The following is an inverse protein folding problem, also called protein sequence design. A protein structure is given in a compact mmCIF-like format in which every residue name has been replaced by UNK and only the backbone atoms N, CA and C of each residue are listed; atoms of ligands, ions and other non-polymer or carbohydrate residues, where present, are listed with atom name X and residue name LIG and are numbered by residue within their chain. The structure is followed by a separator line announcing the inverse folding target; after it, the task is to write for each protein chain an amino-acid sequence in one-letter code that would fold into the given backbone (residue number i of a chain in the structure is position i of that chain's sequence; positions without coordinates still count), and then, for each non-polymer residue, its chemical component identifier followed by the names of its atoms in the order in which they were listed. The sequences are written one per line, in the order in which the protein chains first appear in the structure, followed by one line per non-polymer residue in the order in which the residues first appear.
data_IF_609269502611
#
_entry.id   IF_609269502611
#
_cell.length_a   1.000
_cell.length_b   1.000
_cell.length_c   1.000
_cell.angle_alpha   90.00
_cell.angle_beta   90.00
_cell.angle_gamma   90.00
#
_symmetry.space_group_name_H-M   'P 1'
#
loop_
_entity.id
_entity.type
_entity.pdbx_description
1 polymer ?
#
# COMPACT_ATOMS: atom_id res chain seq x y z
N UNK A 1 14.26 4.23 13.70
CA UNK A 1 13.16 2.83 13.63
C UNK A 1 12.37 2.25 13.03
N UNK A 2 11.66 1.72 11.99
CA UNK A 2 10.35 1.33 11.85
C UNK A 2 10.03 -0.12 11.90
N UNK A 3 8.65 -0.04 12.71
CA UNK A 3 8.21 -1.33 13.25
C UNK A 3 7.13 -1.38 11.74
N UNK A 4 6.77 -2.54 11.53
CA UNK A 4 5.93 -3.35 11.08
C UNK A 4 5.05 -3.93 11.59
N UNK A 5 3.98 -3.91 12.19
CA UNK A 5 3.02 -4.84 13.50
C UNK A 5 1.88 -4.98 12.17
N UNK A 6 1.71 -6.41 12.40
CA UNK A 6 0.52 -7.25 11.82
C UNK A 6 -0.81 -7.30 12.90
N UNK A 7 -1.62 -7.65 12.86
CA UNK A 7 -3.12 -8.32 13.67
C UNK A 7 -3.11 -9.10 13.59
N UNK A 8 -3.54 -10.22 14.51
CA UNK A 8 -4.00 -11.19 14.38
C UNK A 8 -5.46 -11.39 14.29
N UNK A 9 -5.69 -11.57 12.68
CA UNK A 9 -7.80 -11.87 12.91
C UNK A 9 -8.24 -10.56 12.54
N UNK A 10 -7.49 -9.22 12.23
CA UNK A 10 -7.92 -7.99 12.94
C UNK A 10 -9.26 -7.56 12.81
N UNK A 11 -10.38 -8.18 12.26
CA UNK A 11 -11.72 -7.86 12.18
C UNK A 11 -12.77 -8.68 12.91
N UNK A 12 -11.77 -10.19 13.63
CA UNK A 12 -12.57 -10.95 14.13
C UNK A 12 -12.57 -10.68 15.71
N UNK A 13 -11.06 -10.16 16.00
CA UNK A 13 -10.95 -9.89 17.50
C UNK A 13 -11.70 -8.94 18.19
N UNK A 14 -12.34 -7.67 17.21
CA UNK A 14 -12.93 -6.80 17.44
C UNK A 14 -13.76 -6.78 18.95
N UNK A 15 -13.57 -6.18 19.89
CA UNK A 15 -14.61 -5.58 20.91
C UNK A 15 -15.57 -4.97 20.63
N UNK A 16 -16.92 -5.73 21.01
CA UNK A 16 -17.90 -5.03 20.68
C UNK A 16 -18.02 -3.80 21.96
N UNK A 17 -17.98 -3.92 22.93
CA UNK A 17 -18.12 -3.16 23.63
C UNK A 17 -17.16 -2.19 24.25
N UNK A 18 -16.22 -2.30 23.63
CA UNK A 18 -14.66 -1.31 23.30
C UNK A 18 -15.39 -0.46 22.35
N UNK A 19 -15.63 -1.04 21.18
CA UNK A 19 -16.27 -0.39 20.15
C UNK A 19 -17.73 0.52 20.22
N UNK A 20 -18.12 0.02 21.57
CA UNK A 20 -19.69 0.96 21.92
C UNK A 20 -18.80 2.51 22.47
N UNK A 21 -18.15 1.82 23.53
CA UNK A 21 -17.62 2.74 24.48
C UNK A 21 -16.83 4.05 23.55
N UNK A 22 -16.31 3.48 22.61
CA UNK A 22 -15.73 4.47 21.79
C UNK A 22 -16.44 5.24 20.76
N UNK A 23 -17.73 4.70 19.94
CA UNK A 23 -18.07 5.36 19.35
C UNK A 23 -19.21 6.32 20.23
N UNK A 24 -19.47 6.41 21.82
CA UNK A 24 -20.01 6.89 22.64
C UNK A 24 -19.04 8.56 22.67
N UNK A 25 -17.66 8.05 23.05
CA UNK A 25 -16.54 8.84 23.28
C UNK A 25 -16.45 10.15 21.98
N UNK A 26 -16.61 9.50 20.91
CA UNK A 26 -16.46 10.69 19.77
C UNK A 26 -17.80 11.34 19.14
N UNK A 27 -18.74 11.30 20.37
CA UNK A 27 -19.36 11.97 20.44
C UNK A 27 -20.94 11.66 19.06
N UNK A 28 -20.94 9.98 18.73
CA UNK A 28 -22.28 9.64 18.31
C UNK A 28 -23.56 9.18 18.80
N UNK A 29 -24.85 9.90 17.95
CA UNK A 29 -25.67 10.09 18.68
C UNK A 29 -26.16 8.63 19.41
N UNK A 30 -26.73 8.13 20.73
CA UNK A 30 -27.28 7.03 21.37
C UNK A 30 -27.91 6.66 20.88
N UNK A 31 -28.97 6.92 19.55
CA UNK A 31 -30.27 5.88 19.10
C UNK A 31 -29.23 5.36 17.66
N UNK A 32 -28.18 5.97 17.03
CA UNK A 32 -27.38 5.42 15.43
C UNK A 32 -26.87 4.31 16.64
N UNK A 33 -25.81 4.67 17.52
CA UNK A 33 -24.93 3.68 18.54
C UNK A 33 -25.52 2.11 18.30
N UNK A 34 -26.94 2.13 19.35
CA UNK A 34 -27.74 1.41 19.29
C UNK A 34 -28.26 0.77 18.15
N UNK A 35 -28.73 0.73 17.32
CA UNK A 35 -28.63 0.77 15.74
C UNK A 35 -27.62 0.11 14.84
N UNK A 36 -25.87 0.54 15.43
CA UNK A 36 -25.08 -0.06 15.05
C UNK A 36 -24.56 -1.30 15.77
N UNK A 37 -25.16 -1.36 16.93
CA UNK A 37 -24.58 -2.09 17.76
C UNK A 37 -25.66 -3.74 17.61
N UNK A 38 -26.80 -3.21 17.35
CA UNK A 38 -27.87 -4.08 17.22
C UNK A 38 -27.24 -4.84 15.50
N UNK A 39 -26.93 -4.54 14.29
CA UNK A 39 -26.05 -5.15 13.48
C UNK A 39 -25.18 -5.71 13.50
N UNK A 40 -23.86 -5.46 14.64
CA UNK A 40 -23.07 -6.43 14.78
C UNK A 40 -22.80 -7.00 15.73
N UNK A 41 -23.64 -7.11 16.71
CA UNK A 41 -23.43 -7.62 17.74
C UNK A 41 -24.65 -9.26 17.61
N UNK A 42 -23.72 -10.25 18.56
CA UNK A 42 -24.47 -11.18 18.30
C UNK A 42 -24.69 -12.47 17.66
N UNK A 43 -23.66 -12.26 16.32
CA UNK A 43 -24.34 -13.07 14.93
C UNK A 43 -23.77 -14.46 15.35
N UNK A 44 -24.64 -15.48 14.77
CA UNK A 44 -24.88 -16.44 14.96
C UNK A 44 -24.23 -17.51 13.76
N UNK A 45 -23.44 -18.21 13.79
CA UNK A 45 -22.61 -19.13 12.85
C UNK A 45 -23.15 -20.64 13.29
N UNK A 46 -23.21 -21.53 11.69
CA UNK A 46 -23.07 -22.92 11.34
C UNK A 46 -21.89 -23.28 10.40
N UNK A 47 -21.36 -24.05 10.93
CA UNK A 47 -20.49 -25.01 10.12
C UNK A 47 -21.18 -26.09 8.96
N UNK A 48 -21.03 -25.92 7.78
CA UNK A 48 -22.17 -27.08 6.81
C UNK A 48 -20.62 -27.91 6.87
N UNK A 49 -20.65 -29.51 6.79
CA UNK A 49 -19.89 -30.33 7.04
C UNK A 49 -20.79 -31.72 6.17
N UNK A 50 -20.48 -31.87 4.85
CA UNK A 50 -20.76 -32.83 3.78
C UNK A 50 -22.55 -32.80 4.00
N UNK A 51 -22.77 -31.28 4.40
CA UNK A 51 -24.06 -31.07 4.08
C UNK A 51 -25.26 -31.83 5.25
N UNK A 52 -23.90 -31.84 6.63
CA UNK A 52 -24.91 -31.74 7.99
C UNK A 52 -24.20 -30.10 8.76
N UNK A 53 -25.51 -29.98 9.26
CA UNK A 53 -24.66 -28.29 9.69
C UNK A 53 -24.59 -28.66 11.70
N UNK A 54 -23.64 -28.09 12.00
CA UNK A 54 -23.01 -27.71 13.56
C UNK A 54 -24.24 -27.12 14.03
N UNK A 55 -24.24 -27.51 15.22
CA UNK A 55 -24.86 -26.47 16.36
C UNK A 55 -24.90 -24.87 16.13
N UNK A 56 -25.59 -24.21 16.50
CA UNK A 56 -25.35 -22.65 16.40
C UNK A 56 -24.25 -22.10 17.25
N UNK A 57 -23.10 -21.76 16.62
CA UNK A 57 -22.30 -20.83 17.59
C UNK A 57 -22.15 -19.47 17.65
N UNK A 58 -22.82 -18.81 18.48
CA UNK A 58 -22.84 -17.46 18.99
C UNK A 58 -21.47 -16.86 19.06
N UNK A 59 -21.16 -15.18 17.81
CA UNK A 59 -19.68 -14.78 18.49
C UNK A 59 -19.97 -14.29 19.59
N UNK A 60 -18.78 -13.70 20.37
CA UNK A 60 -18.46 -12.67 21.56
C UNK A 60 -18.27 -11.52 20.85
N UNK A 61 -17.51 -11.17 19.82
CA UNK A 61 -16.68 -10.61 19.56
C UNK A 61 -16.38 -10.32 17.76
N UNK A 62 -15.73 -9.89 17.12
CA UNK A 62 -15.47 -9.45 15.80
C UNK A 62 -16.48 -9.05 14.89
N UNK A 63 -15.91 -8.35 14.00
CA UNK A 63 -16.62 -7.67 12.65
C UNK A 63 -16.84 -8.62 11.58
N UNK A 64 -18.00 -8.46 10.69
CA UNK A 64 -18.97 -9.74 9.69
C UNK A 64 -17.32 -8.87 8.66
N UNK A 65 -16.54 -9.72 8.22
CA UNK A 65 -15.97 -10.15 6.56
C UNK A 65 -17.09 -9.84 5.38
N UNK A 66 -17.18 -9.12 4.52
CA UNK A 66 -18.42 -8.94 3.71
C UNK A 66 -19.28 -7.57 4.11
N UNK A 67 -19.44 -7.15 5.17
CA UNK A 67 -20.20 -6.52 5.45
C UNK A 67 -19.76 -5.02 4.98
N UNK A 68 -20.72 -3.92 4.34
CA UNK A 68 -20.04 -2.68 4.10
C UNK A 68 -19.86 -1.88 5.25
N UNK A 69 -20.56 -2.13 6.65
CA UNK A 69 -20.01 -1.40 7.41
C UNK A 69 -18.91 -1.93 8.37
N UNK A 70 -18.49 -2.88 8.41
CA UNK A 70 -17.29 -3.28 8.93
C UNK A 70 -15.97 -2.62 8.56
N UNK A 71 -16.06 -2.04 7.47
CA UNK A 71 -14.41 -1.25 6.94
C UNK A 71 -14.55 0.08 7.77
N UNK A 72 -15.39 0.43 7.74
CA UNK A 72 -15.53 1.86 8.56
C UNK A 72 -15.22 1.78 9.76
N UNK A 73 -16.13 1.02 10.57
CA UNK A 73 -16.26 0.15 12.62
C UNK A 73 -14.58 -0.20 12.35
N UNK A 74 -14.03 -0.65 11.70
CA UNK A 74 -12.49 -0.97 11.80
C UNK A 74 -11.70 0.23 11.64
N UNK A 75 -12.06 0.92 10.57
CA UNK A 75 -11.29 2.44 10.61
C UNK A 75 -11.16 3.36 12.20
N UNK A 76 -12.77 3.65 12.65
CA UNK A 76 -12.88 4.41 13.51
C UNK A 76 -12.19 3.40 14.96
N UNK A 77 -11.71 2.14 14.59
CA UNK A 77 -12.05 1.52 16.14
C UNK A 77 -10.40 1.24 15.98
N UNK A 78 -9.36 1.96 14.68
CA UNK A 78 -7.91 1.76 14.63
C UNK A 78 -7.47 3.34 14.97
N UNK A 79 -8.25 4.46 14.48
CA UNK A 79 -8.07 5.69 15.20
C UNK A 79 -7.70 6.17 16.55
N UNK A 80 -8.69 5.17 17.37
CA UNK A 80 -8.05 5.30 18.82
C UNK A 80 -6.09 5.06 19.58
N UNK A 81 -6.48 4.05 18.10
CA UNK A 81 -4.68 3.60 18.27
C UNK A 81 -3.98 4.89 17.97
N UNK A 82 -4.39 5.41 17.04
CA UNK A 82 -3.66 7.30 16.29
C UNK A 82 -3.62 7.83 17.39
N UNK A 83 -4.90 7.95 18.42
CA UNK A 83 -4.90 9.05 19.03
C UNK A 83 -3.85 8.77 20.66
N UNK A 84 -4.02 7.46 20.98
CA UNK A 84 -2.75 6.95 21.83
C UNK A 84 -1.58 6.86 21.65
N UNK A 85 -0.75 7.12 20.49
CA UNK A 85 0.21 7.25 20.04
C UNK A 85 0.64 8.92 19.87
N UNK A 86 -0.66 9.36 19.48
CA UNK A 86 -0.47 11.48 19.30
C UNK A 86 -0.40 11.84 20.73
N UNK A 87 -1.37 11.30 21.57
CA UNK A 87 -1.09 11.55 23.05
C UNK A 87 0.41 11.08 23.79
N UNK A 88 1.01 9.96 23.41
CA UNK A 88 2.86 9.77 23.61
C UNK A 88 3.73 10.43 22.78
N UNK A 89 3.41 11.38 21.27
CA UNK A 89 4.06 12.35 21.07
C UNK A 89 4.25 13.53 22.18
N UNK A 90 2.82 13.99 22.25
CA UNK A 90 2.30 15.41 22.83
C UNK A 90 3.26 15.57 24.36
N UNK A 91 3.49 14.27 24.81
CA UNK A 91 3.75 14.21 26.18
C UNK A 91 5.68 13.78 26.07
N UNK A 92 6.42 13.95 25.22
CA UNK A 92 7.39 14.07 24.73
C UNK A 92 7.72 12.33 25.36
N UNK A 93 7.02 11.56 25.84
CA UNK A 93 6.86 10.36 25.88
C UNK A 93 7.94 9.40 24.56
N UNK A 94 6.99 9.35 23.37
CA UNK A 94 7.70 8.76 22.14
C UNK A 94 8.03 10.47 20.96
N UNK A 95 9.25 9.63 20.74
CA UNK A 95 9.54 11.13 19.16
C UNK A 95 9.88 10.50 18.03
N UNK A 96 8.68 10.45 16.92
CA UNK A 96 8.55 10.19 15.77
C UNK A 96 9.85 10.53 15.05
N UNK A 97 9.96 10.39 13.54
CA UNK A 97 10.96 10.79 12.59
C UNK A 97 10.78 12.36 12.26
N UNK A 98 11.63 12.80 12.20
CA UNK A 98 11.79 14.38 11.36
C UNK A 98 12.86 13.90 10.21
N UNK A 99 12.27 13.59 8.99
CA UNK A 99 12.98 13.66 8.01
C UNK A 99 14.02 15.11 7.61
N UNK A 100 13.18 16.12 7.43
CA UNK A 100 13.74 17.22 7.43
C UNK A 100 13.52 18.34 8.33
N UNK A 101 14.57 19.54 8.77
CA UNK A 101 14.21 20.49 9.50
C UNK A 101 12.71 21.09 9.70
N UNK A 102 12.66 21.13 8.23
CA UNK A 102 11.27 22.07 8.48
C UNK A 102 9.68 21.38 8.03
N UNK A 103 10.16 19.57 8.06
CA UNK A 103 9.09 18.89 7.70
C UNK A 103 8.43 18.16 8.87
N UNK A 104 7.04 17.76 8.46
CA UNK A 104 6.32 16.70 9.84
C UNK A 104 7.14 15.82 10.11
N UNK A 105 6.48 15.48 11.61
CA UNK A 105 7.16 14.39 12.23
C UNK A 105 6.26 13.45 11.63
N UNK A 106 6.79 12.19 11.00
CA UNK A 106 6.30 10.64 10.80
C UNK A 106 6.63 9.83 12.38
N UNK A 107 5.38 9.32 12.83
CA UNK A 107 5.22 8.64 13.93
C UNK A 107 4.57 7.21 13.57
N UNK A 108 3.53 7.00 12.84
CA UNK A 108 2.60 6.08 12.54
C UNK A 108 1.82 6.03 11.30
N UNK A 109 1.56 5.04 10.42
CA UNK A 109 0.83 5.05 9.10
C UNK A 109 -0.01 3.72 9.22
N UNK A 110 -1.20 3.91 9.22
CA UNK A 110 -2.30 3.23 9.24
C UNK A 110 -2.98 2.37 7.74
N UNK A 111 -3.19 1.59 7.58
CA UNK A 111 -4.03 1.01 6.70
C UNK A 111 -4.40 -0.34 6.62
N UNK A 112 -5.98 -0.15 6.83
CA UNK A 112 -6.56 -1.00 7.51
C UNK A 112 -5.36 -1.84 8.60
N UNK A 113 -5.57 -3.54 8.43
CA UNK A 113 -4.57 -4.01 9.82
C UNK A 113 -3.08 -4.06 9.61
N UNK A 114 -2.91 -3.16 8.49
CA UNK A 114 -0.96 -2.82 8.51
C UNK A 114 -0.41 -1.69 8.58
N UNK A 115 -0.17 -2.00 10.28
CA UNK A 115 0.23 -0.64 11.09
C UNK A 115 2.13 -0.70 10.90
N UNK A 116 2.45 0.55 10.39
CA UNK A 116 3.53 1.33 10.52
C UNK A 116 3.47 2.13 11.44
N UNK A 117 4.92 2.21 12.66
CA UNK A 117 5.72 3.08 13.64
C UNK A 117 6.51 3.20 13.35
N UNK A 118 7.29 4.58 13.31
CA UNK A 118 8.05 5.60 12.78
C UNK A 118 8.65 5.97 14.14
N UNK A 119 9.83 5.44 14.54
CA UNK A 119 10.13 5.83 16.43
C UNK A 119 11.87 6.09 16.17
N UNK A 120 12.28 7.18 17.15
CA UNK A 120 13.78 7.11 17.45
C UNK A 120 14.43 5.50 17.79
N UNK A 121 15.52 4.70 17.51
CA UNK A 121 15.98 3.22 17.87
C UNK A 121 16.45 3.54 19.24
N UNK A 122 15.56 3.94 20.13
CA UNK A 122 15.75 3.70 21.58
C UNK A 122 15.58 2.87 22.51
N UNK A 123 15.80 2.86 23.77
CA UNK A 123 15.35 1.59 24.49
C UNK A 123 13.98 2.27 25.31
N UNK A 124 14.08 3.80 25.45
CA UNK A 124 12.57 4.68 26.31
C UNK A 124 11.29 4.53 24.52
N UNK A 125 12.00 5.09 24.03
CA UNK A 125 11.07 4.57 22.53
C UNK A 125 10.24 3.35 22.79
N UNK A 126 11.26 2.28 22.73
CA UNK A 126 10.45 0.67 22.16
C UNK A 126 9.84 0.87 23.47
N UNK A 127 9.89 1.07 24.68
CA UNK A 127 8.73 0.65 26.20
C UNK A 127 8.04 1.16 26.20
N UNK A 128 7.54 2.91 24.84
CA UNK A 128 6.95 3.61 25.06
C UNK A 128 5.50 2.56 24.22
N UNK A 129 6.12 2.50 23.09
CA UNK A 129 5.53 1.59 21.91
C UNK A 129 5.24 0.50 22.51
N UNK A 130 5.63 -0.47 23.58
CA UNK A 130 5.44 -1.60 24.02
C UNK A 130 4.14 -0.89 24.66
N UNK A 131 3.99 -0.12 25.40
CA UNK A 131 3.02 0.35 26.58
C UNK A 131 2.04 0.30 25.90
N UNK A 132 1.83 1.54 24.84
CA UNK A 132 0.87 1.44 24.04
C UNK A 132 -0.14 0.71 23.61
N UNK A 133 0.64 -0.65 22.82
CA UNK A 133 -0.22 -1.69 22.69
C UNK A 133 -0.40 -2.76 23.53
N UNK A 134 0.20 -2.70 24.39
CA UNK A 134 0.02 -3.68 25.86
C UNK A 134 -1.53 -3.38 26.41
N UNK A 135 -1.79 -1.67 26.42
CA UNK A 135 -2.52 -1.20 26.64
C UNK A 135 -3.87 -1.32 25.71
N UNK A 136 -3.56 -1.18 24.26
CA UNK A 136 -4.55 -0.92 23.75
C UNK A 136 -4.98 -2.41 22.75
N UNK A 137 -4.15 -2.99 22.99
CA UNK A 137 -4.16 -5.05 23.05
C UNK A 137 -5.57 -5.38 24.20
N UNK A 138 -5.17 -5.08 25.51
CA UNK A 138 -6.57 -5.51 26.36
C UNK A 138 -7.16 -5.01 26.51
N UNK A 139 -7.70 -3.35 25.74
CA UNK A 139 -8.91 -2.30 26.26
C UNK A 139 -9.61 -3.43 25.16
N UNK A 140 -9.01 -3.81 23.48
CA UNK A 140 -9.51 -3.55 22.29
C UNK A 140 -10.08 -5.17 21.97
N UNK A 141 -9.49 -6.40 22.66
CA UNK A 141 -9.06 -7.59 22.58
C UNK A 141 -8.10 -8.02 21.41
N UNK A 142 -7.65 -6.83 20.53
CA UNK A 142 -6.71 -7.29 19.27
C UNK A 142 -5.33 -7.64 19.69
N UNK A 143 -4.97 -8.61 18.51
CA UNK A 143 -3.61 -9.24 19.36
C UNK A 143 -2.81 -8.98 18.14
N UNK A 144 -1.58 -8.79 18.60
CA UNK A 144 0.37 -8.62 17.61
C UNK A 144 0.29 -9.61 17.37
N UNK A 145 0.50 -10.21 15.70
CA UNK A 145 1.37 -11.44 15.25
C UNK A 145 2.61 -10.78 15.67
N UNK A 146 3.13 -11.50 16.23
CA UNK A 146 4.64 -11.30 16.29
C UNK A 146 5.34 -12.30 15.11
N UNK A 147 5.04 -13.18 14.53
CA UNK A 147 5.47 -14.04 13.43
C UNK A 147 5.89 -13.17 12.14
N UNK A 148 4.49 -12.16 11.80
CA UNK A 148 4.00 -11.33 10.82
C UNK A 148 5.12 -10.44 10.86
N UNK A 149 4.79 -9.56 11.98
CA UNK A 149 5.60 -8.12 12.67
C UNK A 149 7.11 -8.33 12.28
N UNK A 150 7.55 -7.07 12.09
CA UNK A 150 9.17 -6.80 11.79
C UNK A 150 9.49 -5.68 12.27
N UNK A 151 10.66 -5.43 12.08
CA UNK A 151 11.73 -4.30 12.72
C UNK A 151 12.58 -3.86 11.49
N UNK A 152 12.56 -2.81 10.79
CA UNK A 152 13.65 -2.05 10.21
C UNK A 152 14.35 -1.17 11.07
N UNK A 153 15.59 -0.88 10.53
CA UNK A 153 16.21 -0.54 11.39
C UNK A 153 17.40 0.23 9.96
N UNK A 154 17.76 1.61 10.12
CA UNK A 154 18.66 2.75 9.65
C UNK A 154 20.11 1.55 9.48
N UNK A 155 21.15 1.69 8.46
CA UNK A 155 21.89 1.30 8.39
C UNK A 155 23.12 2.05 9.54
N UNK A 156 22.99 2.88 10.19
CA UNK A 156 23.67 3.47 10.91
C UNK A 156 23.37 2.94 12.32
N UNK A 157 22.42 2.44 12.59
CA UNK A 157 22.17 1.59 14.05
C UNK A 157 23.15 0.64 14.41
N UNK A 158 24.39 1.03 15.23
CA UNK A 158 24.95 -0.05 15.71
C UNK A 158 23.99 -1.45 16.55
N UNK A 159 24.84 -2.71 15.96
CA UNK A 159 24.56 -4.16 16.44
C UNK A 159 23.78 -4.40 17.67
N UNK A 160 24.69 -3.89 18.43
CA UNK A 160 23.72 -3.96 19.87
C UNK A 160 22.54 -3.63 20.24
N UNK A 161 22.29 -2.53 20.22
CA UNK A 161 20.92 -1.87 19.77
C UNK A 161 19.85 -2.36 19.17
N UNK A 162 20.29 -3.05 17.56
CA UNK A 162 19.35 -3.51 16.86
C UNK A 162 18.75 -4.81 17.91
N UNK A 163 19.89 -6.20 18.63
CA UNK A 163 19.82 -6.83 19.39
C UNK A 163 18.58 -6.58 20.31
N UNK A 164 19.20 -5.81 21.47
CA UNK A 164 18.13 -5.33 22.42
C UNK A 164 16.62 -4.76 21.50
N UNK A 165 16.21 -4.29 20.81
CA UNK A 165 15.22 -3.64 20.17
C UNK A 165 14.18 -5.12 19.62
N UNK A 166 15.20 -5.59 18.79
CA UNK A 166 14.45 -7.27 18.29
C UNK A 166 14.29 -7.86 19.61
N UNK A 167 14.96 -8.05 20.64
CA UNK A 167 14.02 -8.98 22.20
C UNK A 167 13.22 -7.85 22.81
N UNK A 168 13.21 -6.93 23.10
CA UNK A 168 11.99 -6.26 23.77
C UNK A 168 10.51 -6.32 22.62
N UNK A 169 10.47 -6.12 21.62
CA UNK A 169 9.31 -6.31 20.60
C UNK A 169 8.80 -8.43 20.21
N UNK A 170 10.01 -9.12 20.38
CA UNK A 170 9.82 -10.33 19.74
C UNK A 170 9.82 -10.62 18.44
N UNK A 171 10.11 -9.55 17.41
CA UNK A 171 9.77 -9.49 16.14
C UNK A 171 11.20 -9.84 15.83
N UNK A 172 11.10 -10.31 13.82
CA UNK A 172 12.09 -10.59 12.99
C UNK A 172 12.65 -9.01 12.51
N UNK A 173 14.38 -9.45 12.22
CA UNK A 173 14.70 -7.80 11.72
C UNK A 173 14.17 -8.02 10.03
N UNK A 174 13.51 -7.32 9.40
CA UNK A 174 13.64 -6.82 7.92
C UNK A 174 14.09 -6.36 7.37
N UNK A 175 15.18 -6.37 6.29
CA UNK A 175 16.09 -5.70 5.61
C UNK A 175 15.72 -5.23 4.16
N UNK A 176 14.85 -5.88 3.72
CA UNK A 176 14.13 -5.68 2.18
C UNK A 176 12.05 -6.30 2.75
N UNK A 177 11.27 -5.53 2.48
CA UNK A 177 9.90 -5.79 2.65
C UNK A 177 9.22 -5.15 1.58
N UNK A 178 7.78 -5.70 1.35
CA UNK A 178 6.50 -5.33 0.97
C UNK A 178 5.76 -4.85 1.44
N UNK A 179 4.90 -3.37 1.32
CA UNK A 179 4.26 -2.98 2.04
C UNK A 179 3.28 -2.46 0.96
N UNK A 180 2.03 -2.80 0.82
CA UNK A 180 0.62 -2.67 0.17
C UNK A 180 1.02 -2.94 -1.44
N UNK A 181 2.26 -4.12 -1.47
CA UNK A 181 2.48 -4.79 -2.44
C UNK A 181 3.40 -4.11 -3.16
N UNK A 182 4.31 -2.58 -2.54
CA UNK A 182 4.93 -1.69 -3.30
C UNK A 182 6.50 -2.28 -2.58
N UNK A 183 7.97 -2.53 -2.82
CA UNK A 183 8.51 -3.02 -2.42
C UNK A 183 9.74 -1.82 -1.76
N UNK A 184 9.26 -1.95 0.00
CA UNK A 184 10.03 -1.07 0.48
C UNK A 184 11.94 -1.26 0.57
N UNK A 185 12.27 -0.71 -0.42
CA UNK A 185 13.73 -0.42 -0.93
C UNK A 185 14.69 0.82 -0.51
N UNK A 186 15.46 0.32 -0.12
CA UNK A 186 16.33 1.32 0.71
C UNK A 186 17.63 2.38 -0.37
N UNK A 187 17.35 1.23 -1.89
CA UNK A 187 18.22 1.69 -3.12
C UNK A 187 17.40 2.07 -4.00
N UNK A 188 17.82 2.53 -5.13
CA UNK A 188 17.46 2.34 -6.23
C UNK A 188 16.57 0.64 -6.93
N UNK A 189 15.41 0.84 -7.23
CA UNK A 189 14.65 -0.19 -8.01
C UNK A 189 15.40 -1.21 -8.78
N UNK A 190 15.66 -2.47 -8.47
CA UNK A 190 16.41 -3.06 -9.65
C UNK A 190 14.68 -3.96 -10.35
N UNK A 191 15.77 -4.54 -11.72
CA UNK A 191 14.86 -5.90 -12.47
C UNK A 191 14.33 -6.59 -11.57
N UNK A 192 15.20 -7.15 -10.52
CA UNK A 192 14.68 -8.43 -9.49
C UNK A 192 13.84 -7.89 -8.72
N UNK A 193 13.78 -7.00 -8.64
CA UNK A 193 12.58 -6.24 -7.15
C UNK A 193 11.10 -6.67 -8.08
N UNK A 194 11.24 -6.36 -9.40
CA UNK A 194 9.68 -6.97 -9.63
C UNK A 194 10.10 -7.79 -10.78
N UNK A 195 10.36 -9.06 -10.29
CA UNK A 195 10.31 -10.43 -11.06
C UNK A 195 8.92 -11.12 -10.88
N UNK A 196 8.20 -11.31 -9.26
CA UNK A 196 7.16 -11.39 -9.09
C UNK A 196 6.04 -11.41 -9.93
N UNK A 197 6.43 -9.42 -10.45
CA UNK A 197 5.05 -9.08 -10.87
C UNK A 197 4.90 -9.83 -12.67
N UNK A 198 6.68 -9.92 -12.78
CA UNK A 198 7.06 -10.74 -14.44
C UNK A 198 6.20 -11.61 -14.47
N UNK A 199 6.69 -12.33 -13.29
CA UNK A 199 6.18 -13.75 -13.15
C UNK A 199 4.24 -13.90 -13.04
N UNK A 200 3.89 -13.03 -12.00
CA UNK A 200 2.35 -13.04 -12.19
C UNK A 200 1.78 -12.64 -13.97
N UNK A 201 1.95 -11.91 -14.79
CA UNK A 201 1.87 -11.67 -16.14
C UNK A 201 1.96 -12.82 -16.77
N UNK A 202 3.18 -13.66 -16.85
CA UNK A 202 3.91 -14.80 -17.36
C UNK A 202 2.84 -16.06 -17.26
N UNK A 203 2.02 -16.21 -15.56
CA UNK A 203 1.34 -16.95 -15.54
C UNK A 203 -0.44 -16.76 -15.89
N UNK A 204 -0.46 -15.80 -15.95
CA UNK A 204 -1.79 -15.44 -16.87
C UNK A 204 -1.96 -15.59 -18.24
N UNK A 205 -0.81 -15.17 -18.74
CA UNK A 205 -0.43 -15.70 -20.36
C UNK A 205 -0.48 -17.34 -20.54
N UNK A 206 0.19 -17.65 -19.84
CA UNK A 206 0.19 -19.41 -19.88
C UNK A 206 -1.41 -19.61 -19.54
N UNK A 207 -1.80 -19.66 -18.66
CA UNK A 207 -3.24 -19.69 -18.33
C UNK A 207 -4.05 -20.00 -19.70
N UNK A 208 -3.82 -18.27 -20.01
CA UNK A 208 -4.87 -18.20 -21.16
C UNK A 208 -4.18 -18.73 -22.85
N UNK A 209 -3.32 -18.99 -22.85
CA UNK A 209 -2.34 -19.50 -24.17
C UNK A 209 -3.04 -21.04 -24.13
N UNK A 210 -3.39 -21.72 -23.41
CA UNK A 210 -4.20 -23.33 -23.50
C UNK A 210 -5.39 -23.33 -24.27
N UNK A 211 -6.10 -21.82 -24.02
CA UNK A 211 -7.66 -21.35 -24.66
C UNK A 211 -7.29 -20.81 -26.02
N UNK A 212 -7.89 -21.56 -26.99
CA UNK A 212 -7.98 -21.19 -28.27
C UNK A 212 -8.46 -20.05 -28.45
N UNK A 213 -8.11 -18.97 -28.35
CA UNK A 213 -8.50 -17.37 -28.06
C UNK A 213 -8.32 -16.44 -29.20
N UNK A 214 -9.94 -16.28 -30.02
CA UNK A 214 -9.48 -14.81 -31.28
C UNK A 214 -8.71 -14.07 -30.53
N UNK A 215 -8.09 -13.00 -32.07
CA UNK A 215 -7.25 -11.98 -31.32
C UNK A 215 -8.19 -11.07 -31.07
N UNK A 216 -9.45 -10.91 -30.96
CA UNK A 216 -10.36 -9.82 -30.24
C UNK A 216 -9.80 -10.20 -28.83
N UNK A 217 -10.21 -11.36 -28.51
CA UNK A 217 -10.37 -12.14 -27.39
C UNK A 217 -9.24 -11.78 -26.27
N UNK A 218 -7.98 -12.36 -27.02
CA UNK A 218 -6.73 -11.57 -26.76
C UNK A 218 -6.22 -10.19 -26.35
N UNK A 219 -7.05 -9.47 -27.41
CA UNK A 219 -6.62 -8.08 -27.17
C UNK A 219 -7.61 -7.36 -25.77
N UNK A 220 -8.74 -8.22 -25.90
CA UNK A 220 -9.63 -7.51 -24.43
C UNK A 220 -9.04 -8.18 -23.21
N UNK A 221 -8.43 -9.29 -22.91
CA UNK A 221 -7.70 -10.02 -22.02
C UNK A 221 -6.40 -9.00 -21.41
N UNK A 222 -5.33 -8.10 -23.07
CA UNK A 222 -4.40 -7.18 -23.03
C UNK A 222 -5.10 -5.97 -21.93
N UNK A 223 -6.41 -5.93 -22.68
CA UNK A 223 -6.48 -4.35 -21.84
C UNK A 223 -7.03 -4.27 -20.81
N UNK A 224 -8.14 -4.85 -20.19
CA UNK A 224 -8.33 -5.35 -19.07
C UNK A 224 -7.53 -5.98 -17.60
N UNK A 225 -6.85 -7.20 -18.20
CA UNK A 225 -5.66 -7.70 -17.30
C UNK A 225 -4.48 -7.49 -17.20
N UNK A 226 -3.85 -7.51 -18.56
CA UNK A 226 -2.25 -7.52 -18.18
C UNK A 226 -1.91 -6.23 -18.04
N UNK A 227 -2.63 -5.18 -19.22
CA UNK A 227 -2.33 -3.51 -18.61
C UNK A 227 -2.75 -3.15 -17.29
N UNK A 228 -3.31 -3.29 -16.64
CA UNK A 228 -3.84 -3.49 -15.20
C UNK A 228 -2.88 -3.38 -14.09
N UNK A 229 -2.35 -4.91 -14.17
CA UNK A 229 -1.12 -5.15 -13.16
C UNK A 229 -0.02 -4.27 -12.72
N UNK A 230 0.76 -3.71 -14.01
CA UNK A 230 1.57 -3.05 -13.66
C UNK A 230 1.70 -1.65 -13.11
N UNK A 231 -0.08 -1.37 -13.35
CA UNK A 231 -0.47 0.39 -13.28
C UNK A 231 -0.16 1.01 -11.50
N UNK A 232 -0.14 0.13 -10.74
CA UNK A 232 -0.25 0.13 -9.51
C UNK A 232 1.19 0.72 -8.58
N UNK A 233 1.96 -0.10 -9.54
CA UNK A 233 3.35 -0.04 -9.06
C UNK A 233 4.44 1.17 -9.99
N UNK A 234 3.85 0.98 -11.41
CA UNK A 234 4.26 2.41 -11.80
C UNK A 234 4.03 3.76 -11.60
N UNK A 235 2.79 3.86 -10.96
CA UNK A 235 2.39 5.25 -10.27
C UNK A 235 2.99 5.57 -8.93
N UNK A 236 3.46 4.48 -8.35
CA UNK A 236 3.61 4.76 -6.91
C UNK A 236 5.76 4.58 -6.72
N UNK A 237 6.01 3.90 -7.89
CA UNK A 237 7.12 3.47 -7.34
C UNK A 237 8.03 4.04 -8.88
N UNK A 238 9.29 4.03 -9.33
CA UNK A 238 10.36 4.44 -9.85
C UNK A 238 10.63 2.85 -10.74
N UNK A 239 10.25 2.50 -11.82
CA UNK A 239 9.72 1.37 -12.22
C UNK A 239 11.19 1.53 -13.50
N UNK A 240 12.10 0.84 -13.77
CA UNK A 240 13.13 0.80 -14.72
C UNK A 240 12.48 0.53 -15.91
N UNK A 241 12.99 1.15 -17.12
CA UNK A 241 12.39 1.07 -18.48
C UNK A 241 12.54 -0.02 -18.95
N UNK A 242 13.70 -0.34 -18.43
CA UNK A 242 14.15 -2.37 -19.39
C UNK A 242 12.71 -3.30 -18.94
N UNK A 243 11.71 -3.13 -17.70
CA UNK A 243 10.96 -3.22 -16.78
C UNK A 243 10.01 -3.66 -17.66
N UNK A 244 9.56 -2.35 -18.42
CA UNK A 244 8.53 -1.62 -18.68
C UNK A 244 8.35 -2.42 -20.29
N UNK A 245 9.31 -2.59 -21.09
CA UNK A 245 9.94 -2.86 -22.70
C UNK A 245 9.57 -4.50 -22.15
N UNK A 246 10.23 -5.32 -21.02
CA UNK A 246 9.93 -6.44 -20.80
C UNK A 246 8.47 -6.95 -20.40
N UNK A 247 7.65 -6.44 -20.66
CA UNK A 247 6.15 -6.38 -19.56
C UNK A 247 5.59 -6.38 -21.47
N UNK A 248 5.89 -5.34 -22.26
CA UNK A 248 4.96 -5.07 -23.89
C UNK A 248 5.54 -5.92 -24.49
N UNK A 249 7.21 -6.22 -24.60
CA UNK A 249 7.38 -8.04 -25.18
C UNK A 249 6.38 -8.72 -24.59
N UNK A 250 6.28 -9.64 -23.55
CA UNK A 250 5.42 -10.33 -23.47
C UNK A 250 3.83 -9.94 -23.52
N UNK A 251 2.96 -8.98 -23.69
CA UNK A 251 1.94 -8.99 -23.77
C UNK A 251 2.10 -8.68 -25.64
N UNK A 252 2.96 -8.16 -26.07
CA UNK A 252 2.96 -8.13 -27.09
C UNK A 252 3.50 -9.73 -28.04
N UNK A 253 4.12 -10.34 -27.29
CA UNK A 253 4.27 -12.01 -27.65
C UNK A 253 2.60 -12.44 -27.42
N UNK A 254 2.19 -12.33 -26.27
CA UNK A 254 0.68 -12.95 -26.03
C UNK A 254 -0.21 -12.87 -26.93
N UNK A 255 -0.01 -11.16 -27.89
CA UNK A 255 -1.46 -10.77 -28.93
C UNK A 255 -0.94 -11.58 -30.43
N UNK A 256 -0.08 -11.82 -30.85
CA UNK A 256 0.45 -12.30 -31.70
C UNK A 256 0.39 -13.83 -31.62
N UNK A 257 1.21 -14.42 -31.22
CA UNK A 257 1.46 -15.64 -30.95
C UNK A 257 0.41 -16.43 -29.90
N UNK A 258 -0.54 -16.24 -29.29
CA UNK A 258 -1.50 -16.70 -28.43
C UNK A 258 -0.66 -17.23 -27.17
N UNK A 259 0.33 -17.96 -26.88
CA UNK A 259 1.17 -19.03 -26.03
C UNK A 259 2.45 -18.06 -26.12
N UNK A 260 3.37 -18.39 -24.91
CA UNK A 260 4.68 -18.31 -24.78
C UNK A 260 5.47 -19.27 -26.12
N UNK A 261 5.30 -20.21 -26.40
CA UNK A 261 6.34 -21.35 -26.87
C UNK A 261 6.32 -20.98 -28.54
N UNK A 262 5.25 -20.04 -28.57
CA UNK A 262 5.44 -19.97 -30.24
C UNK A 262 6.14 -18.53 -30.65
N UNK A 263 6.62 -18.69 -31.81
CA UNK A 263 7.57 -17.98 -32.16
C UNK A 263 6.71 -17.07 -33.47
N UNK A 264 5.64 -16.12 -33.70
CA UNK A 264 4.41 -15.67 -34.26
C UNK A 264 5.16 -14.27 -34.84
N UNK A 265 5.46 -14.21 -36.28
CA UNK A 265 5.25 -12.71 -36.52
C UNK A 265 4.66 -11.99 -36.36
N UNK A 266 5.49 -10.53 -36.22
CA UNK A 266 4.82 -9.53 -35.20
C UNK A 266 4.27 -8.81 -37.15
N UNK A 267 3.00 -8.76 -37.48
CA UNK A 267 3.34 -8.18 -38.58
C UNK A 267 2.84 -6.30 -38.90
N UNK A 268 2.65 -5.95 -37.61
CA UNK A 268 2.18 -4.57 -37.44
C UNK A 268 3.38 -3.61 -36.26
N UNK A 269 3.97 -2.43 -36.78
CA UNK A 269 4.57 -2.03 -35.40
C UNK A 269 3.89 -1.67 -34.17
N UNK A 270 4.84 -2.15 -33.00
CA UNK A 270 3.92 -1.73 -31.67
C UNK A 270 3.62 -0.71 -31.34
N UNK A 271 4.38 0.39 -31.57
CA UNK A 271 4.01 1.84 -31.49
C UNK A 271 2.96 2.27 -33.10
N UNK A 272 1.91 2.10 -33.53
CA UNK A 272 1.30 1.67 -34.08
C UNK A 272 -0.01 1.23 -33.57
N UNK A 273 0.03 -0.13 -32.85
CA UNK A 273 -1.17 -0.89 -31.95
C UNK A 273 -1.23 -0.27 -31.31
N UNK A 274 -0.23 0.53 -30.27
CA UNK A 274 -0.07 0.61 -29.21
C UNK A 274 -1.08 2.44 -29.02
N UNK A 275 -1.44 3.15 -30.06
CA UNK A 275 -1.92 4.23 -30.30
C UNK A 275 -3.94 3.72 -29.59
N UNK A 276 -4.61 5.13 -29.01
CA UNK A 276 -5.88 5.03 -28.76
C UNK A 276 -6.40 4.46 -30.10
N UNK A 277 -8.05 3.86 -29.85
CA UNK A 277 -8.29 3.27 -30.84
C UNK A 277 -9.07 4.99 -31.83
N UNK A 278 -9.33 5.83 -31.20
CA UNK A 278 -9.77 7.44 -31.96
C UNK A 278 -8.41 7.40 -33.08
N UNK A 279 -7.05 7.63 -32.60
CA UNK A 279 -5.90 7.13 -33.52
C UNK A 279 -5.81 6.33 -34.58
N UNK A 280 -6.59 4.74 -35.14
CA UNK A 280 -6.38 4.13 -35.30
C UNK A 280 -5.49 2.71 -34.49
N UNK A 281 -5.21 3.43 -32.99
CA UNK A 281 -4.37 1.78 -32.83
C UNK A 281 -5.42 0.80 -31.57
N UNK A 282 -5.16 0.20 -31.19
CA UNK A 282 -5.97 -1.05 -30.56
C UNK A 282 -6.26 -0.36 -29.38
N UNK A 283 -5.65 0.43 -28.49
CA UNK A 283 -5.88 0.80 -27.41
C UNK A 283 -5.36 0.65 -26.46
N UNK A 284 -4.22 -0.65 -26.33
CA UNK A 284 -2.86 -0.96 -25.73
C UNK A 284 -2.31 0.16 -25.04
N UNK A 285 -2.10 0.11 -23.41
CA UNK A 285 -1.03 1.10 -23.07
C UNK A 285 0.41 0.90 -23.55
N UNK A 286 1.28 2.03 -24.07
CA UNK A 286 2.23 2.00 -24.23
C UNK A 286 2.57 2.78 -22.72
N UNK A 287 3.38 1.90 -22.18
CA UNK A 287 3.75 2.31 -20.54
C UNK A 287 4.73 3.40 -20.40
N UNK A 288 5.75 3.45 -20.66
CA UNK A 288 6.64 4.72 -21.01
C UNK A 288 5.85 5.91 -20.97
N UNK A 289 4.68 6.39 -21.94
CA UNK A 289 3.77 7.26 -22.21
C UNK A 289 2.78 7.23 -20.52
N UNK A 290 2.42 5.97 -20.39
CA UNK A 290 0.98 6.01 -19.28
C UNK A 290 2.12 6.16 -17.97
N UNK A 291 3.42 6.02 -18.00
CA UNK A 291 3.81 6.31 -16.66
C UNK A 291 3.93 7.63 -16.55
N UNK A 292 4.72 8.12 -17.68
CA UNK A 292 4.16 10.04 -17.64
C UNK A 292 3.43 10.58 -17.39
N UNK A 293 1.88 9.66 -17.65
CA UNK A 293 0.42 10.50 -17.55
C UNK A 293 0.47 10.22 -15.62
N UNK A 294 0.93 8.90 -15.22
CA UNK A 294 0.48 8.84 -13.98
C UNK A 294 1.24 9.62 -13.20
N UNK A 295 2.20 9.76 -13.32
CA UNK A 295 3.18 10.57 -12.27
C UNK A 295 2.88 12.30 -12.94
N UNK A 296 2.30 12.81 -13.81
CA UNK A 296 1.90 14.08 -13.97
C UNK A 296 0.87 14.00 -12.84
N UNK A 297 -0.10 13.46 -12.45
CA UNK A 297 -1.00 13.73 -11.77
C UNK A 297 -0.32 13.92 -10.10
N UNK A 298 0.97 13.33 -9.66
CA UNK A 298 1.66 13.12 -8.48
C UNK A 298 1.76 15.10 -8.82
N UNK A 299 2.67 14.92 -9.43
CA UNK A 299 3.07 16.01 -9.94
C UNK A 299 2.21 17.12 -9.93
N UNK A 300 1.24 16.99 -10.20
CA UNK A 300 -0.07 18.36 -9.35
C UNK A 300 -0.43 17.90 -8.45
N UNK A 301 -0.78 17.32 -7.92
CA UNK A 301 -0.89 17.37 -6.51
C UNK A 301 -0.14 18.31 -5.45
N UNK A 302 1.20 17.71 -5.95
CA UNK A 302 2.54 18.86 -5.56
C UNK A 302 2.20 20.08 -5.93
N UNK A 303 2.16 20.47 -7.29
CA UNK A 303 1.91 22.16 -7.80
C UNK A 303 0.31 22.85 -6.81
N UNK A 304 -0.70 21.74 -6.86
CA UNK A 304 -1.60 22.40 -5.80
C UNK A 304 -1.86 22.50 -4.65
N UNK A 305 -0.44 21.99 -4.17
CA UNK A 305 -0.24 21.59 -2.56
C UNK A 305 -1.52 21.64 -1.65
N UNK A 306 -1.45 20.15 -2.16
CA UNK A 306 -2.67 19.10 -1.84
C UNK A 306 -2.30 18.78 -0.21
N UNK A 307 -3.11 18.74 0.48
CA UNK A 307 -3.08 18.47 2.43
C UNK A 307 -2.55 17.12 2.16
N UNK A 308 -1.82 16.36 1.91
CA UNK A 308 -1.00 15.20 1.78
C UNK A 308 0.27 14.97 2.35
N UNK A 309 0.11 14.46 3.90
CA UNK A 309 1.84 14.17 4.44
C UNK A 309 2.92 13.74 3.35
N UNK A 310 2.87 13.22 2.17
CA UNK A 310 3.96 13.03 1.29
C UNK A 310 4.47 14.74 0.77
N UNK A 311 3.15 15.25 0.37
CA UNK A 311 3.45 17.10 -0.52
C UNK A 311 4.23 17.30 0.78
N UNK A 312 3.90 17.40 2.16
CA UNK A 312 4.42 18.27 2.99
C UNK A 312 6.08 17.92 3.21
N UNK A 313 6.56 16.79 3.45
CA UNK A 313 7.26 16.00 3.29
C UNK A 313 8.01 16.68 1.91
N UNK A 314 7.82 16.47 0.60
CA UNK A 314 8.66 17.15 -0.28
C UNK A 314 8.90 18.61 -0.68
N UNK A 315 7.69 19.33 0.31
CA UNK A 315 8.23 20.66 -0.09
C UNK A 315 9.19 21.12 1.34
N UNK A 316 9.30 20.52 2.19
CA UNK A 316 9.90 20.58 3.42
C UNK A 316 11.43 20.20 2.58
N UNK A 317 11.69 19.52 1.77
CA UNK A 317 12.79 18.97 0.92
C UNK A 317 13.71 19.88 -0.04
N UNK A 318 12.22 20.00 -1.11
CA UNK A 318 12.46 20.88 -2.60
C UNK A 318 12.19 22.23 -2.42
N UNK A 319 11.66 22.60 -1.11
CA UNK A 319 10.89 23.92 -1.65
C UNK A 319 9.65 24.34 -2.09
N UNK A 320 8.99 25.12 -1.68
CA UNK A 320 7.87 26.00 -2.60
C UNK A 320 7.75 26.31 -4.07
N UNK A 321 7.64 25.46 -4.82
CA UNK A 321 8.02 25.85 -6.68
C UNK A 321 6.87 26.25 -7.32
N UNK A 322 7.03 27.57 -6.74
CA UNK A 322 6.57 28.61 -7.76
C UNK A 322 7.97 28.85 -9.26
N UNK A 323 9.03 28.43 -9.29
CA UNK A 323 9.81 28.39 -10.51
C UNK A 323 10.89 27.38 -10.93
N UNK A 324 10.84 25.98 -10.01
CA UNK A 324 11.33 24.62 -11.14
C UNK A 324 11.27 24.32 -10.34
N UNK A 325 10.30 22.88 -11.14
CA UNK A 325 11.03 21.03 -11.20
C UNK A 325 12.24 21.13 -12.15
N UNK A 326 13.11 21.35 -11.38
CA UNK A 326 14.39 21.11 -11.98
C UNK A 326 14.76 20.36 -10.70
N UNK A 327 15.58 18.95 -11.12
CA UNK A 327 16.04 17.82 -9.93
C UNK A 327 17.84 18.04 -10.30
N UNK A 328 18.48 17.79 -9.18
CA UNK A 328 19.79 17.75 -9.36
C UNK A 328 20.46 16.60 -8.79
N UNK A 329 22.15 16.14 -9.72
CA UNK A 329 22.73 15.21 -9.42
C UNK A 329 22.28 14.63 -7.39
N UNK A 330 22.02 13.49 -7.49
CA UNK A 330 21.60 13.60 -6.01
C UNK A 330 19.92 13.28 -5.53
N UNK A 331 19.45 14.27 -6.05
CA UNK A 331 18.03 13.70 -6.05
C UNK A 331 17.03 12.43 -5.94
N UNK A 332 16.27 12.32 -5.08
CA UNK A 332 15.38 11.03 -4.98
C UNK A 332 14.68 10.81 -6.32
N UNK A 333 14.89 9.57 -6.53
CA UNK A 333 14.18 9.29 -8.23
C UNK A 333 12.55 9.71 -8.15
N UNK A 334 12.25 9.48 -7.68
CA UNK A 334 10.98 10.16 -7.14
C UNK A 334 10.53 11.27 -7.79
N UNK A 335 11.57 12.14 -6.69
CA UNK A 335 11.58 13.66 -7.22
C UNK A 335 11.64 14.15 -8.79
N UNK A 336 12.97 13.44 -9.77
CA UNK A 336 13.65 13.36 -10.94
C UNK A 336 12.39 12.92 -11.72
N UNK A 337 11.41 11.72 -11.36
CA UNK A 337 10.38 11.25 -11.94
C UNK A 337 9.24 12.33 -12.05
N UNK A 338 8.88 13.14 -11.21
CA UNK A 338 8.26 14.01 -11.07
C UNK A 338 8.24 15.05 -12.06
N UNK A 339 9.70 15.92 -11.80
CA UNK A 339 9.83 16.78 -12.94
C UNK A 339 10.50 16.45 -14.31
N UNK A 340 10.36 15.22 -14.42
CA UNK A 340 10.25 15.31 -15.64
C UNK A 340 8.38 14.93 -16.75
N UNK A 341 7.83 14.86 -15.46
CA UNK A 341 6.41 15.27 -16.01
C UNK A 341 5.58 16.55 -15.90
N UNK A 342 6.88 17.87 -15.62
CA UNK A 342 6.25 18.97 -15.68
C UNK A 342 5.89 19.39 -16.69
N UNK A 343 5.96 19.03 -17.89
CA UNK A 343 6.04 19.77 -19.39
C UNK A 343 4.08 19.29 -19.77
N UNK A 344 3.45 18.15 -19.27
CA UNK A 344 2.23 17.68 -19.27
C UNK A 344 1.49 19.03 -18.37
N UNK A 345 1.79 19.27 -17.24
CA UNK A 345 1.02 20.14 -16.63
C UNK A 345 1.01 21.81 -16.60
N UNK A 346 1.96 22.13 -17.11
CA UNK A 346 2.76 23.78 -17.22
C UNK A 346 1.44 23.93 -18.42
N UNK A 347 1.69 23.21 -19.35
CA UNK A 347 0.87 23.23 -20.70
C UNK A 347 -0.60 23.73 -20.84
N UNK A 348 -1.59 22.83 -19.46
CA UNK A 348 -2.24 22.77 -19.04
C UNK A 348 -3.22 23.84 -17.63
N UNK A 349 -2.07 24.22 -17.37
CA UNK A 349 -2.89 25.64 -16.43
C UNK A 349 -2.25 26.94 -16.19
N UNK A 350 -1.73 27.27 -17.51
CA UNK A 350 -1.91 28.17 -18.37
C UNK A 350 -3.42 28.57 -18.70
#
# INVERSE_FOLDING_TARGET
MALKIDMEQAYDRMRWDFLCSMLHHFGFPAIWINWVMACISNPRFQITFNGIRSPWITATCGLRQGCPLSPYLFILYSELLSLLIQDKLATNALNGIQLYRNGPVLSHLLFADDIFIFASATHKAAMAIKNIFCSYCDASGQRINRAKSSIFFSNKTKRSRKRMLVNIFGFHQQHQGKYLGIPLLFRKPKKDDYISMISQIRSQISLWGVRSLSFAGRLTLINSVLSSIPVYSMSHTFMPKSILASIEQLIRQFLWSGDMTRNSLHYVNWNSIAKPKASGGLGIHHFSIWRRVLIAKLAAYFYTKHHSLWVSFFQAKYGNCQQVFSFKRGDSYVWQLICHSDDLIVDKMK
#
